data_IF_233618902351
#
_entry.id   IF_233618902351
#
_cell.length_a   1.000
_cell.length_b   1.000
_cell.length_c   1.000
_cell.angle_alpha   90.00
_cell.angle_beta   90.00
_cell.angle_gamma   90.00
#
_symmetry.space_group_name_H-M   'P 1'
#
loop_
_entity.id
_entity.type
_entity.pdbx_description
1 polymer ?
#
# COMPACT_ATOMS: atom_id res chain seq x y z
N UNK A 1 -8.91 14.06 -21.46
CA UNK A 1 -7.84 14.06 -20.34
C UNK A 1 -8.49 14.84 -18.61
N UNK A 2 -8.54 13.54 -17.71
CA UNK A 2 -8.97 14.14 -16.55
C UNK A 2 -7.53 13.64 -15.76
N UNK A 3 -7.23 14.46 -14.94
CA UNK A 3 -5.58 14.91 -14.32
C UNK A 3 -6.27 13.83 -13.03
N UNK A 4 -5.81 12.92 -12.61
CA UNK A 4 -6.05 11.89 -11.76
C UNK A 4 -5.58 12.49 -10.37
N UNK A 5 -6.35 13.05 -9.60
CA UNK A 5 -5.75 13.71 -8.45
C UNK A 5 -6.21 12.41 -7.63
N UNK A 6 -5.01 11.05 -7.74
CA UNK A 6 -5.10 10.22 -6.63
C UNK A 6 -3.58 10.21 -5.70
N UNK A 7 -3.91 10.11 -4.56
CA UNK A 7 -2.58 10.54 -3.55
C UNK A 7 -1.83 8.97 -4.06
N UNK A 8 -0.48 9.18 -4.48
CA UNK A 8 0.59 8.06 -4.91
C UNK A 8 0.60 7.45 -3.73
N UNK A 9 0.60 5.84 -3.89
CA UNK A 9 0.61 4.92 -2.88
C UNK A 9 2.18 5.06 -2.29
N UNK A 10 3.24 5.86 -2.69
CA UNK A 10 4.68 5.91 -1.87
C UNK A 10 4.41 7.04 -0.92
N UNK A 11 3.87 7.95 -1.63
CA UNK A 11 3.81 9.20 -0.58
C UNK A 11 2.51 8.84 0.82
N UNK A 12 1.67 7.90 0.97
CA UNK A 12 0.37 7.36 1.46
C UNK A 12 2.05 6.57 2.48
N UNK A 13 2.29 5.88 2.04
CA UNK A 13 3.27 4.84 2.88
C UNK A 13 4.47 5.72 3.94
N UNK A 14 4.88 6.84 2.77
CA UNK A 14 5.84 7.61 3.69
C UNK A 14 4.77 8.03 4.49
N UNK A 15 3.60 8.62 4.67
CA UNK A 15 2.97 9.42 5.28
C UNK A 15 2.67 8.58 6.97
N UNK A 16 2.56 7.05 6.57
CA UNK A 16 2.91 6.29 7.48
C UNK A 16 4.18 6.50 8.43
N UNK A 17 5.22 6.42 7.79
CA UNK A 17 6.24 6.54 8.00
C UNK A 17 6.65 8.09 8.93
N UNK A 18 6.57 8.65 8.06
CA UNK A 18 6.91 10.14 8.52
C UNK A 18 6.06 10.61 10.18
N UNK A 19 4.72 10.12 10.32
CA UNK A 19 4.10 10.10 11.18
C UNK A 19 4.72 9.37 13.05
N UNK A 20 5.42 7.75 12.47
CA UNK A 20 5.90 7.80 13.28
C UNK A 20 7.50 8.15 13.88
N UNK A 21 8.13 8.81 12.90
CA UNK A 21 9.23 9.74 13.45
C UNK A 21 8.71 10.94 14.29
N UNK A 22 7.39 11.30 14.53
CA UNK A 22 6.99 12.45 15.32
C UNK A 22 6.17 12.20 16.72
N UNK A 23 5.73 10.95 16.50
CA UNK A 23 4.90 10.68 18.05
C UNK A 23 6.35 10.01 18.81
N UNK A 24 7.47 9.48 18.14
CA UNK A 24 8.67 8.99 18.81
C UNK A 24 9.00 9.97 19.36
N UNK A 25 9.18 11.14 19.12
CA UNK A 25 9.62 12.05 20.01
C UNK A 25 9.25 12.90 21.06
N UNK A 26 7.52 12.77 20.69
CA UNK A 26 6.72 12.74 21.86
C UNK A 26 6.49 11.98 22.81
N UNK A 27 7.47 10.65 22.75
CA UNK A 27 7.67 9.91 24.16
C UNK A 27 8.90 10.22 24.74
N UNK A 28 9.80 10.62 24.06
CA UNK A 28 11.31 11.54 24.68
C UNK A 28 11.08 12.72 25.22
N UNK A 29 10.04 13.83 25.24
CA UNK A 29 10.07 14.78 25.99
C UNK A 29 9.69 14.77 27.49
N UNK A 30 10.02 13.79 28.11
CA UNK A 30 9.16 13.20 29.81
C UNK A 30 10.33 13.72 30.14
N UNK A 31 12.03 14.27 30.15
CA UNK A 31 12.82 14.23 30.66
C UNK A 31 13.75 15.50 31.00
N UNK A 32 12.93 16.58 31.44
CA UNK A 32 13.48 17.89 31.78
C UNK A 32 15.54 17.82 32.20
N UNK A 33 16.15 18.32 31.73
CA UNK A 33 17.63 18.93 31.78
C UNK A 33 17.88 20.17 31.81
N UNK A 34 18.25 20.78 33.09
CA UNK A 34 18.66 21.64 33.27
C UNK A 34 20.49 22.54 33.49
N UNK A 35 20.69 23.63 32.59
CA UNK A 35 22.16 24.01 33.01
C UNK A 35 22.36 24.77 31.16
N UNK A 36 22.00 26.19 30.92
CA UNK A 36 22.67 27.25 31.25
C UNK A 36 24.42 27.01 30.48
N UNK A 37 23.76 28.35 29.17
CA UNK A 37 25.03 29.36 29.30
C UNK A 37 26.12 29.40 28.48
N UNK A 38 25.82 30.05 26.79
CA UNK A 38 27.06 30.40 26.31
C UNK A 38 27.63 30.16 25.40
N UNK A 39 27.90 31.04 23.75
CA UNK A 39 29.14 30.63 23.20
C UNK A 39 28.30 30.43 21.16
N UNK A 40 29.15 32.16 20.84
CA UNK A 40 28.89 32.27 19.90
C UNK A 40 29.99 31.60 18.83
N UNK A 41 29.69 30.47 18.12
CA UNK A 41 30.11 29.71 17.09
C UNK A 41 29.75 29.58 15.55
N UNK A 42 30.28 30.18 14.79
CA UNK A 42 29.65 29.62 13.32
C UNK A 42 29.89 28.22 12.98
N UNK A 43 29.04 28.00 11.99
CA UNK A 43 29.99 27.03 11.12
C UNK A 43 29.13 25.87 10.75
N UNK A 44 28.25 25.66 9.55
CA UNK A 44 28.01 24.14 8.76
C UNK A 44 26.48 24.09 8.72
N UNK A 45 25.66 24.72 7.57
CA UNK A 45 24.71 23.84 7.18
C UNK A 45 25.05 22.71 6.11
N UNK A 46 24.39 21.55 6.96
CA UNK A 46 24.14 20.41 6.13
C UNK A 46 23.74 20.93 4.62
N UNK A 47 24.26 20.74 3.61
CA UNK A 47 23.82 20.41 2.28
C UNK A 47 22.65 19.18 2.37
N UNK A 48 21.97 19.95 1.39
CA UNK A 48 20.35 18.99 0.98
C UNK A 48 21.55 18.03 0.52
N UNK A 49 21.74 16.58 0.60
CA UNK A 49 21.99 15.47 0.51
C UNK A 49 21.06 15.36 -0.65
N UNK A 50 20.93 14.95 -1.92
CA UNK A 50 20.45 14.07 -3.00
C UNK A 50 19.88 13.36 -2.56
N UNK A 51 18.67 12.85 -2.51
CA UNK A 51 17.75 11.64 -2.53
C UNK A 51 17.94 10.93 -3.97
N UNK A 52 18.70 11.13 -5.03
CA UNK A 52 18.62 10.51 -5.93
C UNK A 52 18.70 9.09 -5.82
N UNK A 53 17.93 8.33 -5.37
CA UNK A 53 18.71 7.17 -5.44
C UNK A 53 17.30 6.01 -4.81
N UNK A 54 16.26 6.61 -5.70
CA UNK A 54 15.45 5.15 -5.82
C UNK A 54 15.98 4.16 -6.46
N UNK A 55 15.78 3.06 -5.90
CA UNK A 55 16.23 1.83 -6.42
C UNK A 55 15.46 1.63 -7.96
N UNK A 56 16.10 1.69 -8.99
CA UNK A 56 15.80 1.20 -10.34
C UNK A 56 14.24 0.34 -9.94
N UNK A 57 13.31 0.35 -10.84
CA UNK A 57 12.27 -0.50 -10.37
C UNK A 57 12.83 -2.13 -11.34
N UNK A 58 12.82 -3.24 -10.58
CA UNK A 58 13.24 -3.89 -11.35
C UNK A 58 12.57 -4.53 -12.42
N UNK A 59 13.70 -3.98 -13.21
CA UNK A 59 13.31 -4.52 -15.43
C UNK A 59 13.28 -5.58 -15.87
N UNK A 60 12.29 -6.94 -15.16
CA UNK A 60 12.40 -7.94 -15.62
C UNK A 60 10.72 -8.63 -15.45
N UNK A 61 10.21 -8.19 -16.57
CA UNK A 61 8.99 -9.05 -16.66
C UNK A 61 8.81 -8.62 -18.83
N UNK A 62 9.02 -7.35 -18.70
CA UNK A 62 8.59 -6.93 -20.28
C UNK A 62 8.96 -7.50 -21.62
N UNK A 63 10.41 -8.31 -21.24
CA UNK A 63 11.20 -8.55 -22.49
C UNK A 63 9.70 -10.21 -23.34
N UNK A 64 9.66 -10.81 -22.67
CA UNK A 64 9.02 -12.48 -22.63
C UNK A 64 7.14 -12.32 -23.28
N UNK A 65 6.80 -11.23 -22.48
CA UNK A 65 5.27 -10.74 -22.88
C UNK A 65 5.00 -10.53 -24.87
N UNK A 66 6.13 -10.69 -25.64
CA UNK A 66 5.56 -10.55 -27.01
C UNK A 66 5.51 -11.73 -27.90
N UNK A 67 5.82 -12.83 -27.00
CA UNK A 67 5.71 -14.75 -27.32
C UNK A 67 4.43 -15.15 -27.23
N UNK A 68 3.71 -14.43 -25.79
CA UNK A 68 2.55 -15.42 -24.97
C UNK A 68 1.42 -15.20 -26.01
N UNK A 69 0.40 -16.16 -25.76
CA UNK A 69 -0.80 -16.00 -26.40
C UNK A 69 -1.51 -15.41 -25.56
N UNK A 70 -2.72 -15.46 -25.43
CA UNK A 70 -4.13 -14.56 -24.37
C UNK A 70 -4.15 -15.57 -23.00
N UNK A 71 -4.35 -16.78 -23.66
CA UNK A 71 -4.22 -17.77 -22.00
C UNK A 71 -2.82 -17.54 -21.53
N UNK A 72 -2.06 -17.30 -22.46
CA UNK A 72 -0.69 -17.24 -21.51
C UNK A 72 -0.88 -15.84 -20.12
N UNK A 73 -1.15 -15.18 -21.22
CA UNK A 73 -0.86 -13.92 -20.38
C UNK A 73 -2.05 -13.43 -19.43
N UNK A 74 -3.19 -14.51 -19.28
CA UNK A 74 -4.32 -14.56 -18.85
C UNK A 74 -3.69 -15.43 -17.33
N UNK A 75 -2.94 -15.91 -17.57
CA UNK A 75 -1.99 -17.42 -16.78
C UNK A 75 -1.18 -16.36 -15.51
N UNK A 76 -0.72 -15.85 -16.29
CA UNK A 76 0.30 -14.80 -15.63
C UNK A 76 -0.26 -13.40 -14.85
N UNK A 77 -1.25 -13.36 -15.68
CA UNK A 77 -2.24 -12.30 -14.34
C UNK A 77 -2.57 -12.92 -13.35
N UNK A 78 -3.04 -13.91 -12.98
CA UNK A 78 -3.27 -15.24 -11.74
C UNK A 78 -2.10 -14.85 -11.16
N UNK A 79 -0.99 -14.87 -11.69
CA UNK A 79 0.35 -15.64 -10.93
C UNK A 79 0.68 -14.34 -10.12
N UNK A 80 0.46 -12.66 -10.47
CA UNK A 80 1.00 -11.66 -10.59
C UNK A 80 -0.22 -11.31 -9.17
N UNK A 81 -1.30 -11.50 -9.68
CA UNK A 81 -2.18 -11.23 -8.38
C UNK A 81 -2.43 -12.33 -7.14
N UNK A 82 -1.92 -13.26 -7.21
CA UNK A 82 -2.18 -14.36 -6.08
C UNK A 82 -0.31 -13.73 -5.30
N UNK A 83 1.17 -13.15 -6.29
CA UNK A 83 1.70 -12.68 -5.30
C UNK A 83 1.29 -11.33 -4.40
N UNK A 84 0.46 -10.58 -5.11
CA UNK A 84 -0.03 -9.38 -4.94
C UNK A 84 -0.78 -9.78 -3.36
N UNK A 85 -1.72 -10.86 -3.19
CA UNK A 85 -2.62 -11.63 -2.17
C UNK A 85 -1.62 -11.20 -1.02
N UNK A 86 -0.30 -12.17 -1.21
CA UNK A 86 0.69 -12.83 -0.72
C UNK A 86 1.22 -11.15 0.07
N UNK A 87 1.68 -9.86 -0.64
CA UNK A 87 2.10 -9.00 -0.75
C UNK A 87 1.33 -8.63 0.81
N UNK A 88 0.07 -7.94 0.32
CA UNK A 88 -1.27 -7.36 1.42
C UNK A 88 -0.70 -8.41 2.74
N UNK A 89 -0.94 -9.90 3.14
CA UNK A 89 -0.89 -10.24 3.84
C UNK A 89 0.47 -10.16 4.42
N UNK A 90 1.57 -10.26 3.93
CA UNK A 90 2.83 -9.46 4.81
C UNK A 90 2.80 -7.91 5.51
N UNK A 91 2.32 -7.33 4.40
CA UNK A 91 2.07 -6.07 5.05
C UNK A 91 0.67 -5.80 6.03
N UNK A 92 0.00 -6.85 6.08
CA UNK A 92 -0.93 -6.84 7.81
C UNK A 92 -0.24 -7.38 8.56
N UNK A 93 0.81 -8.89 8.20
CA UNK A 93 1.22 -9.41 9.55
C UNK A 93 2.89 -7.99 9.81
N UNK A 94 3.10 -7.30 9.37
CA UNK A 94 3.97 -6.41 9.32
C UNK A 94 3.56 -5.17 11.07
N UNK A 95 2.15 -5.12 10.20
CA UNK A 95 1.57 -3.88 10.59
C UNK A 95 0.79 -4.55 12.00
N UNK A 96 0.50 -5.50 12.20
CA UNK A 96 -0.28 -6.01 13.77
C UNK A 96 1.04 -6.43 14.38
N UNK A 97 2.24 -6.86 14.25
CA UNK A 97 3.80 -6.82 15.30
C UNK A 97 3.84 -5.64 15.58
N UNK A 98 3.67 -4.20 14.36
CA UNK A 98 3.41 -2.93 14.85
C UNK A 98 3.17 -2.33 15.99
N UNK A 99 1.78 -3.15 15.76
CA UNK A 99 0.80 -2.77 16.58
C UNK A 99 1.20 -2.88 18.27
N UNK A 100 1.69 -3.94 18.17
CA UNK A 100 2.03 -4.63 19.65
C UNK A 100 3.52 -3.96 20.25
N UNK A 101 4.59 -3.56 19.70
CA UNK A 101 5.63 -2.95 20.01
C UNK A 101 5.85 -1.66 20.09
N UNK A 102 4.98 -1.03 19.12
CA UNK A 102 4.72 0.84 18.47
C UNK A 102 6.24 0.71 18.05
N UNK A 103 7.31 0.06 17.51
CA UNK A 103 8.28 -0.14 16.52
C UNK A 103 8.48 0.28 15.50
N UNK A 104 8.89 1.14 14.70
CA UNK A 104 9.11 2.17 13.67
C UNK A 104 9.90 1.32 12.69
N UNK A 105 11.03 0.96 12.90
CA UNK A 105 12.04 0.62 12.54
C UNK A 105 11.88 -0.68 11.34
N UNK A 106 11.62 -1.81 11.86
CA UNK A 106 10.91 -3.27 11.38
C UNK A 106 9.43 -2.70 10.49
N UNK A 107 8.69 -2.21 10.60
CA UNK A 107 7.65 -2.06 9.78
C UNK A 107 8.17 -0.88 8.75
N UNK A 108 8.29 0.15 9.08
CA UNK A 108 9.42 0.51 7.91
C UNK A 108 9.84 -0.20 6.66
N UNK A 109 10.79 -1.00 7.20
CA UNK A 109 11.40 -2.24 5.83
C UNK A 109 10.27 -2.83 5.13
N UNK A 110 9.15 -3.10 6.17
CA UNK A 110 8.08 -3.92 5.50
C UNK A 110 7.90 -2.80 4.22
N UNK A 111 7.07 -1.70 5.05
CA UNK A 111 6.77 -1.04 4.35
C UNK A 111 8.05 -0.70 2.78
N UNK A 112 8.66 -0.50 2.68
CA UNK A 112 9.39 -0.26 1.57
C UNK A 112 9.46 -1.98 0.57
N UNK A 113 9.29 -2.88 1.30
CA UNK A 113 9.74 -4.18 0.00
C UNK A 113 8.32 -3.87 -0.08
N UNK A 114 7.53 -3.92 0.40
CA UNK A 114 5.73 -3.91 -0.19
C UNK A 114 5.20 -3.18 -1.02
N UNK A 115 6.13 -1.66 -0.74
CA UNK A 115 6.01 -0.88 -1.77
C UNK A 115 6.60 -1.34 -2.96
N UNK A 116 7.85 -1.72 -2.99
CA UNK A 116 8.62 -2.37 -4.07
C UNK A 116 7.95 -3.35 -4.83
N UNK A 117 7.38 -4.31 -4.36
CA UNK A 117 6.12 -5.54 -4.68
C UNK A 117 5.32 -4.91 -5.53
N UNK A 118 4.58 -4.32 -5.03
CA UNK A 118 3.12 -3.86 -5.26
C UNK A 118 3.23 -2.81 -6.78
N UNK A 119 4.60 -2.23 -6.99
CA UNK A 119 5.39 -1.67 -7.69
C UNK A 119 5.42 -2.27 -8.73
N UNK A 120 5.94 -3.41 -8.50
CA UNK A 120 6.81 -4.30 -9.60
C UNK A 120 5.37 -5.33 -10.51
N UNK A 121 4.29 -5.59 -9.11
CA UNK A 121 3.50 -6.61 -9.68
C UNK A 121 2.31 -5.00 -10.75
N UNK A 122 2.22 -4.02 -10.39
CA UNK A 122 0.99 -3.04 -10.78
C UNK A 122 1.72 -2.61 -12.39
N UNK A 123 3.19 -2.81 -12.67
CA UNK A 123 3.76 -2.36 -13.92
C UNK A 123 3.69 -3.97 -14.54
N UNK A 124 3.87 -5.08 -14.04
CA UNK A 124 3.44 -6.54 -14.75
C UNK A 124 2.15 -6.43 -15.04
N UNK A 125 1.22 -5.78 -14.67
CA UNK A 125 -0.15 -6.26 -15.00
C UNK A 125 -0.75 -5.34 -16.33
N UNK A 126 0.06 -3.97 -15.85
CA UNK A 126 0.10 -3.17 -17.01
C UNK A 126 0.66 -3.46 -18.50
N UNK A 127 1.95 -3.84 -18.37
CA UNK A 127 2.42 -4.62 -19.55
C UNK A 127 1.16 -5.61 -20.01
N UNK A 128 0.82 -6.25 -18.93
CA UNK A 128 -0.27 -7.61 -19.50
C UNK A 128 -1.67 -6.76 -20.51
N UNK A 129 -1.60 -5.80 -20.04
CA UNK A 129 -3.19 -5.00 -20.18
C UNK A 129 -2.39 -4.66 -21.45
N UNK A 130 -1.57 -4.16 -21.84
CA UNK A 130 -0.95 -3.39 -23.29
C UNK A 130 -0.87 -4.87 -24.08
N UNK A 131 -0.16 -5.74 -23.76
CA UNK A 131 -0.33 -6.97 -24.62
C UNK A 131 -1.37 -7.52 -25.25
N UNK A 132 -2.41 -7.79 -24.41
CA UNK A 132 -3.61 -7.99 -24.46
C UNK A 132 -4.61 -6.80 -25.30
N UNK A 133 -4.03 -5.75 -25.49
CA UNK A 133 -4.85 -4.79 -26.20
C UNK A 133 -4.17 -4.92 -27.86
N UNK A 134 -2.82 -5.74 -27.99
CA UNK A 134 -1.96 -5.52 -29.21
C UNK A 134 -2.56 -7.07 -30.07
N UNK A 135 -3.21 -7.79 -28.87
CA UNK A 135 -4.05 -9.40 -29.90
C UNK A 135 -5.53 -8.95 -29.79
N UNK A 136 -5.92 -7.46 -29.85
CA UNK A 136 -7.50 -7.43 -29.98
C UNK A 136 -8.18 -7.89 -28.84
N UNK A 137 -7.90 -8.05 -27.83
CA UNK A 137 -8.23 -8.85 -26.65
C UNK A 137 -9.12 -7.48 -25.63
N UNK A 138 -9.71 -7.15 -26.79
CA UNK A 138 -10.29 -5.23 -25.76
C UNK A 138 -11.21 -5.32 -24.31
N UNK A 139 -12.28 -6.72 -24.17
CA UNK A 139 -12.49 -6.81 -23.53
C UNK A 139 -11.91 -7.50 -22.04
N UNK A 140 -11.12 -8.31 -22.07
CA UNK A 140 -10.11 -8.60 -21.25
C UNK A 140 -9.37 -7.44 -20.65
N UNK A 141 -8.60 -6.70 -21.89
CA UNK A 141 -8.01 -5.79 -21.34
C UNK A 141 -8.54 -4.93 -20.67
N UNK A 142 -9.88 -4.37 -20.37
CA UNK A 142 -10.69 -3.73 -19.56
C UNK A 142 -11.04 -4.27 -18.49
N UNK A 143 -11.18 -5.32 -18.53
CA UNK A 143 -11.21 -5.76 -17.11
C UNK A 143 -10.09 -5.94 -16.36
N UNK A 144 -9.08 -6.29 -17.07
CA UNK A 144 -7.28 -6.01 -16.03
C UNK A 144 -7.49 -4.30 -15.73
N UNK A 145 -7.66 -3.78 -17.08
CA UNK A 145 -7.39 -2.61 -15.83
C UNK A 145 -8.73 -2.04 -15.24
N UNK A 146 -10.19 -2.28 -14.76
CA UNK A 146 -10.85 -2.22 -13.87
C UNK A 146 -10.39 -3.04 -12.90
N UNK A 147 -9.61 -4.28 -12.89
CA UNK A 147 -8.68 -5.10 -11.65
C UNK A 147 -7.57 -4.13 -10.92
N UNK A 148 -6.90 -3.91 -11.63
CA UNK A 148 -5.81 -2.47 -11.28
C UNK A 148 -6.59 -1.37 -10.80
N UNK A 149 -7.69 -0.73 -11.13
CA UNK A 149 -8.33 0.35 -10.14
C UNK A 149 -9.04 0.18 -8.90
N UNK A 150 -9.71 -1.46 -9.00
CA UNK A 150 -10.19 -1.97 -8.20
C UNK A 150 -8.96 -1.85 -6.93
N UNK A 151 -8.17 -2.46 -7.15
CA UNK A 151 -6.62 -2.70 -6.46
C UNK A 151 -5.73 -1.68 -5.45
N UNK A 152 -6.19 -0.53 -6.64
CA UNK A 152 -5.67 1.02 -6.04
C UNK A 152 -6.34 1.35 -4.96
N UNK A 153 -7.69 1.57 -5.00
CA UNK A 153 -9.08 1.43 -4.36
C UNK A 153 -8.29 0.86 -2.99
N UNK A 154 -8.09 -0.69 -3.05
CA UNK A 154 -8.41 -1.59 -1.94
C UNK A 154 -6.62 -0.76 -1.17
N UNK A 155 -5.52 -0.75 -1.33
CA UNK A 155 -4.45 -0.46 -1.15
C UNK A 155 -4.50 0.76 -0.62
N UNK A 156 -5.18 2.39 -1.07
CA UNK A 156 -5.67 3.42 -0.09
C UNK A 156 -6.32 2.94 0.93
N UNK A 157 -7.65 2.41 1.15
CA UNK A 157 -8.58 1.96 2.02
C UNK A 157 -7.84 1.35 3.20
N UNK A 158 -7.04 0.30 2.62
CA UNK A 158 -6.28 -0.86 3.61
C UNK A 158 -4.93 0.58 4.84
N UNK A 159 -4.25 1.67 3.76
CA UNK A 159 -3.91 2.28 4.37
C UNK A 159 -4.43 2.99 5.75
N UNK A 160 -5.35 3.37 5.25
CA UNK A 160 -6.43 4.49 5.84
C UNK A 160 -6.80 3.77 7.22
N UNK A 161 -7.20 2.15 7.10
CA UNK A 161 -7.54 1.48 7.91
C UNK A 161 -6.82 1.16 9.01
N UNK A 162 -5.20 1.17 8.64
CA UNK A 162 -4.04 1.05 9.28
C UNK A 162 -4.01 2.56 10.40
N UNK A 163 -3.99 3.58 9.69
CA UNK A 163 -3.67 4.89 10.39
C UNK A 163 -4.67 4.93 11.84
N UNK A 164 -6.19 4.54 10.97
CA UNK A 164 -7.46 4.38 12.30
C UNK A 164 -7.05 3.37 13.36
N UNK A 165 -6.34 2.10 12.88
CA UNK A 165 -6.22 0.87 13.72
C UNK A 165 -4.92 1.58 14.89
N UNK A 166 -4.40 2.30 13.87
CA UNK A 166 -3.03 2.59 14.80
C UNK A 166 -3.10 3.70 16.21
N UNK A 167 -3.67 4.74 15.82
CA UNK A 167 -4.51 6.01 16.66
C UNK A 167 -5.40 5.49 17.52
N UNK A 168 -6.25 4.27 17.07
CA UNK A 168 -7.20 3.40 18.34
C UNK A 168 -6.02 2.80 19.20
N UNK A 169 -5.07 2.07 19.09
CA UNK A 169 -4.01 1.59 19.87
C UNK A 169 -3.34 2.58 21.15
N UNK A 170 -3.04 4.05 20.22
CA UNK A 170 -2.36 5.20 21.02
C UNK A 170 -3.41 4.97 21.95
N UNK A 171 -4.92 5.63 21.34
CA UNK A 171 -5.96 6.04 22.61
C UNK A 171 -6.15 4.91 23.62
N UNK A 172 -6.34 3.87 23.31
CA UNK A 172 -6.62 2.91 24.49
C UNK A 172 -5.00 2.53 25.42
N UNK A 173 -3.79 2.81 24.60
CA UNK A 173 -2.99 2.74 26.01
C UNK A 173 -2.89 4.18 26.73
N UNK A 174 -3.45 5.47 25.80
CA UNK A 174 -3.55 6.82 26.93
C UNK A 174 -4.90 6.20 27.78
N UNK A 175 -5.44 5.84 27.92
CA UNK A 175 -7.00 6.17 28.26
C UNK A 175 -6.53 4.64 29.55
N UNK A 176 -5.70 4.14 29.36
CA UNK A 176 -5.20 3.52 30.86
C UNK A 176 -4.08 4.21 31.33
N UNK A 177 -3.85 5.25 31.12
CA UNK A 177 -2.84 6.11 32.15
C UNK A 177 -3.71 7.60 32.58
N UNK A 178 -4.38 8.00 31.74
CA UNK A 178 -5.38 9.21 32.30
C UNK A 178 -6.95 8.49 32.21
N UNK A 179 -7.82 8.39 33.60
CA UNK A 179 -9.00 8.24 33.72
C UNK A 179 -10.07 8.84 32.97
N UNK A 180 -10.01 10.00 31.99
CA UNK A 180 -10.43 11.34 31.50
C UNK A 180 -10.54 11.30 30.09
N UNK A 181 -9.72 10.17 29.01
CA UNK A 181 -10.09 10.47 27.69
C UNK A 181 -10.44 9.51 26.93
N UNK A 182 -11.83 9.31 27.25
CA UNK A 182 -12.63 8.05 25.98
C UNK A 182 -13.49 8.66 25.27
N UNK A 183 -13.26 10.21 24.82
CA UNK A 183 -14.57 10.69 23.81
C UNK A 183 -14.70 10.45 22.85
N UNK A 184 -13.43 10.00 22.26
CA UNK A 184 -13.00 9.94 20.64
C UNK A 184 -12.92 8.33 20.45
N UNK A 185 -12.56 7.55 20.99
CA UNK A 185 -12.48 6.01 20.86
C UNK A 185 -13.67 5.59 19.93
N UNK A 186 -14.66 5.76 20.71
CA UNK A 186 -16.06 5.11 19.85
C UNK A 186 -16.15 5.59 18.37
N UNK A 187 -16.17 7.00 17.48
CA UNK A 187 -16.02 7.31 16.92
C UNK A 187 -14.84 6.52 15.80
N UNK A 188 -13.73 6.35 16.33
CA UNK A 188 -12.63 5.60 16.01
C UNK A 188 -12.63 4.24 15.57
N UNK A 189 -13.41 3.52 16.25
CA UNK A 189 -14.02 2.16 16.53
C UNK A 189 -15.17 1.98 14.88
N UNK A 190 -16.26 3.06 15.13
CA UNK A 190 -17.08 3.01 14.30
C UNK A 190 -16.50 3.23 12.49
N UNK A 191 -15.72 3.92 12.44
CA UNK A 191 -14.79 4.22 11.42
C UNK A 191 -13.83 3.50 10.63
N UNK A 192 -13.32 2.40 11.77
CA UNK A 192 -12.46 1.22 11.51
C UNK A 192 -13.22 0.23 10.75
N UNK A 193 -14.50 -0.47 11.71
CA UNK A 193 -15.85 -0.83 11.53
C UNK A 193 -15.92 -0.75 9.64
N UNK A 194 -16.40 0.48 9.22
CA UNK A 194 -16.67 0.83 8.26
C UNK A 194 -15.40 0.87 6.97
N UNK A 195 -14.43 0.97 6.99
CA UNK A 195 -13.54 1.01 6.11
C UNK A 195 -12.98 -0.35 6.04
N UNK A 196 -13.56 -1.51 7.08
CA UNK A 196 -13.28 -2.74 7.12
C UNK A 196 -14.48 -3.15 6.16
N UNK A 197 -15.60 -3.08 6.50
CA UNK A 197 -16.82 -3.33 5.38
C UNK A 197 -16.55 -2.58 4.19
N UNK A 198 -16.18 -1.43 3.80
CA UNK A 198 -15.37 -1.37 2.49
C UNK A 198 -14.12 -1.94 1.84
N UNK A 199 -13.20 -2.74 2.58
CA UNK A 199 -12.25 -3.50 2.12
C UNK A 199 -12.88 -5.31 1.75
N UNK A 200 -13.49 -5.31 2.53
CA UNK A 200 -14.71 -6.85 2.18
C UNK A 200 -15.01 -6.54 0.90
N UNK A 201 -16.09 -5.56 0.27
CA UNK A 201 -16.87 -5.39 -0.69
C UNK A 201 -15.66 -5.06 -2.03
N UNK A 202 -14.38 -4.40 -1.19
CA UNK A 202 -13.58 -3.78 -2.82
C UNK A 202 -12.45 -5.81 -2.72
N UNK A 203 -12.92 -6.68 -2.05
CA UNK A 203 -12.83 -7.48 -2.25
C UNK A 203 -13.10 -8.97 -2.95
N UNK A 204 -14.67 -8.41 -2.99
CA UNK A 204 -15.69 -9.58 -3.62
C UNK A 204 -15.75 -8.83 -5.26
N UNK A 205 -15.71 -7.26 -5.13
CA UNK A 205 -15.46 -7.06 -7.03
C UNK A 205 -14.31 -7.22 -7.13
N UNK A 206 -13.48 -6.93 -6.57
CA UNK A 206 -11.82 -7.67 -7.26
C UNK A 206 -12.54 -9.35 -7.81
N UNK A 207 -13.00 -10.42 -7.09
CA UNK A 207 -13.16 -11.46 -6.90
C UNK A 207 -13.85 -11.98 -7.90
N UNK A 208 -14.93 -11.05 -8.56
CA UNK A 208 -15.97 -10.87 -9.52
C UNK A 208 -15.48 -10.44 -10.68
N UNK A 209 -14.28 -9.43 -10.60
CA UNK A 209 -13.64 -9.03 -11.70
C UNK A 209 -12.60 -10.54 -12.57
N UNK A 210 -12.15 -11.07 -11.62
CA UNK A 210 -11.36 -12.47 -11.67
C UNK A 210 -12.20 -13.45 -12.78
N UNK A 211 -13.38 -13.23 -12.27
CA UNK A 211 -14.07 -14.47 -12.70
C UNK A 211 -15.00 -14.11 -13.78
N UNK A 212 -15.07 -12.92 -14.05
CA UNK A 212 -15.50 -12.61 -15.59
C UNK A 212 -14.16 -12.48 -16.73
N UNK A 213 -12.86 -12.62 -15.80
CA UNK A 213 -11.90 -12.64 -16.78
C UNK A 213 -11.56 -14.19 -17.10
N UNK A 214 -12.34 -15.32 -16.26
CA UNK A 214 -11.68 -16.25 -16.30
C UNK A 214 -13.17 -17.25 -17.54
N UNK A 215 -14.24 -16.34 -17.23
CA UNK A 215 -15.43 -16.50 -18.03
C UNK A 215 -14.84 -16.24 -19.53
N UNK A 216 -14.44 -15.31 -19.79
CA UNK A 216 -14.36 -14.46 -20.87
C UNK A 216 -13.08 -15.24 -21.88
N UNK A 217 -11.93 -15.82 -21.35
CA UNK A 217 -10.55 -16.86 -21.44
C UNK A 217 -11.64 -18.21 -21.89
N UNK A 218 -12.64 -18.46 -21.02
CA UNK A 218 -13.14 -20.04 -21.40
C UNK A 218 -14.31 -19.99 -22.69
N UNK A 219 -14.52 -18.77 -23.22
CA UNK A 219 -15.43 -18.57 -24.20
C UNK A 219 -14.17 -18.46 -25.34
N UNK A 220 -13.19 -17.77 -25.24
CA UNK A 220 -12.40 -17.70 -26.25
C UNK A 220 -11.82 -19.47 -27.01
N UNK A 221 -11.11 -20.26 -25.82
CA UNK A 221 -10.71 -21.42 -25.87
C UNK A 221 -11.46 -22.58 -26.57
N UNK A 222 -13.13 -22.15 -26.65
CA UNK A 222 -13.99 -22.90 -27.37
C UNK A 222 -14.39 -22.59 -28.64
N UNK A 223 -13.23 -21.62 -28.96
CA UNK A 223 -13.56 -20.77 -30.76
C UNK A 223 -12.73 -21.26 -31.46
N UNK A 224 -11.56 -21.80 -30.88
CA UNK A 224 -10.11 -22.13 -31.75
C UNK A 224 -10.76 -23.70 -32.03
#
# INVERSE_FOLDING_TARGET
MASSAGIDPAMAMNLLSMRNRSDADVAVAGRSCPCHTGGQGDVCMPVAGDLDGAPPAPAIVTHDMRGMGVAELVRLLHAMQSERVESYSMFEQGFQAFLTELSAPRYEQICAQVTAEFSHISSAINAIEAALLERDALSLAKHVRALQALEKRKLSVTIEQQLVRRELRVAELRSAVDNGAASNVGERREQEGLLRAGLAELVSDINDTLDEIQCELSELDVSE
#
